data_IF_817229681183
#
_entry.id   IF_817229681183
#
_cell.length_a   1.000
_cell.length_b   1.000
_cell.length_c   1.000
_cell.angle_alpha   90.00
_cell.angle_beta   90.00
_cell.angle_gamma   90.00
#
_symmetry.space_group_name_H-M   'P 1'
#
loop_
_entity.id
_entity.type
_entity.pdbx_description
1 polymer ?
#
# COMPACT_ATOMS: atom_id res chain seq x y z
N UNK A 1 24.94 56.74 -43.98
CA UNK A 1 23.94 56.39 -42.91
C UNK A 1 23.20 54.72 -43.00
N UNK A 2 23.89 53.71 -43.21
CA UNK A 2 23.12 52.45 -43.09
C UNK A 2 23.87 51.40 -42.49
N UNK A 3 25.01 51.67 -41.75
CA UNK A 3 25.98 50.53 -40.96
C UNK A 3 25.62 50.68 -39.38
N UNK A 4 24.75 51.78 -39.37
CA UNK A 4 24.31 51.44 -37.50
C UNK A 4 23.04 51.18 -37.32
N UNK A 5 22.58 50.52 -38.30
CA UNK A 5 20.97 49.84 -38.19
C UNK A 5 20.86 48.16 -37.95
N UNK A 6 22.07 47.55 -38.89
CA UNK A 6 22.46 46.25 -38.86
C UNK A 6 23.02 45.37 -37.43
N UNK A 7 24.08 46.48 -36.72
CA UNK A 7 24.50 45.61 -35.26
C UNK A 7 23.52 46.09 -34.72
N UNK A 8 22.44 46.62 -34.49
CA UNK A 8 21.83 46.95 -33.20
C UNK A 8 20.67 45.78 -33.62
N UNK A 9 20.17 45.04 -34.23
CA UNK A 9 19.58 44.06 -34.18
C UNK A 9 19.91 42.57 -33.70
N UNK A 10 21.33 42.57 -34.35
CA UNK A 10 21.98 41.17 -34.29
C UNK A 10 22.09 41.11 -32.45
N UNK A 11 22.35 42.15 -31.88
CA UNK A 11 22.76 42.37 -30.73
C UNK A 11 21.29 41.70 -29.58
N UNK A 12 20.27 42.08 -29.98
CA UNK A 12 19.09 42.37 -29.15
C UNK A 12 18.77 41.20 -30.18
N UNK A 13 18.64 39.95 -30.87
CA UNK A 13 18.65 38.18 -31.28
C UNK A 13 19.49 37.51 -30.11
N UNK A 14 20.48 37.94 -29.79
CA UNK A 14 21.26 37.49 -29.26
C UNK A 14 20.79 37.24 -27.46
N UNK A 15 20.29 38.16 -27.23
CA UNK A 15 20.00 38.19 -25.41
C UNK A 15 18.61 37.09 -25.35
N UNK A 16 17.76 37.80 -26.06
CA UNK A 16 16.20 36.72 -25.95
C UNK A 16 16.87 35.55 -26.03
N UNK A 17 17.65 34.84 -26.81
CA UNK A 17 18.08 33.30 -26.86
C UNK A 17 18.66 32.70 -25.39
N UNK A 18 19.16 33.23 -24.64
CA UNK A 18 19.83 33.10 -23.02
C UNK A 18 18.74 32.89 -22.46
N UNK A 19 17.26 32.97 -22.64
CA UNK A 19 16.27 32.76 -21.56
C UNK A 19 15.78 31.42 -21.14
N UNK A 20 15.88 30.95 -21.98
CA UNK A 20 14.99 29.39 -22.53
C UNK A 20 15.80 28.43 -21.95
N UNK A 21 16.84 28.07 -21.45
CA UNK A 21 17.62 27.16 -21.05
C UNK A 21 17.57 27.05 -19.47
N UNK A 22 16.47 26.94 -18.81
CA UNK A 22 16.16 25.62 -17.79
C UNK A 22 14.91 25.44 -17.41
N UNK A 23 14.51 24.32 -18.44
CA UNK A 23 12.81 24.01 -18.58
C UNK A 23 13.89 22.61 -17.57
N UNK A 24 14.56 22.59 -16.37
CA UNK A 24 14.79 21.35 -15.77
C UNK A 24 13.25 20.78 -14.98
N UNK A 25 13.38 20.02 -16.09
CA UNK A 25 11.78 19.01 -15.62
C UNK A 25 12.27 18.31 -14.15
N UNK A 26 12.03 18.74 -13.18
CA UNK A 26 12.35 18.20 -11.78
C UNK A 26 11.05 17.06 -11.50
N UNK A 27 12.01 16.27 -12.04
CA UNK A 27 11.23 14.36 -11.83
C UNK A 27 10.88 14.72 -10.09
N UNK A 28 9.08 14.64 -10.13
CA UNK A 28 8.59 14.58 -8.87
C UNK A 28 9.25 13.24 -8.01
N UNK A 29 10.17 13.80 -7.06
CA UNK A 29 10.25 12.89 -6.10
C UNK A 29 9.06 11.93 -5.60
N UNK A 30 9.94 10.53 -6.06
CA UNK A 30 9.08 8.99 -5.74
C UNK A 30 8.77 9.78 -4.50
N UNK A 31 7.12 9.48 -4.30
CA UNK A 31 6.52 9.11 -3.04
C UNK A 31 5.93 7.65 -2.84
N UNK A 32 6.47 6.92 -1.60
CA UNK A 32 6.22 5.57 -1.67
C UNK A 32 5.12 5.30 -1.02
N UNK A 33 4.31 6.70 -0.53
CA UNK A 33 2.79 6.07 0.17
C UNK A 33 1.75 5.89 -1.15
N UNK A 34 2.44 7.73 -2.13
CA UNK A 34 1.29 7.28 -3.21
C UNK A 34 1.41 6.01 -4.09
N UNK A 35 2.85 5.37 -4.21
CA UNK A 35 3.24 4.27 -5.16
C UNK A 35 2.88 3.22 -4.66
N UNK A 36 2.70 2.84 -3.09
CA UNK A 36 2.52 1.36 -2.47
C UNK A 36 1.16 1.30 -2.08
N UNK A 37 0.04 2.46 -1.39
CA UNK A 37 -0.93 2.34 -0.59
C UNK A 37 -2.27 2.14 -1.56
N UNK A 38 -2.48 0.98 -0.96
CA UNK A 38 -4.15 0.52 -2.05
C UNK A 38 -3.16 -0.57 -3.20
N UNK A 39 -2.08 -1.26 -3.28
CA UNK A 39 -1.79 -2.10 -3.99
C UNK A 39 -1.62 -3.17 -3.20
N UNK A 40 -1.70 -4.57 -3.80
CA UNK A 40 -1.10 -5.81 -3.93
C UNK A 40 -0.37 -6.37 -2.69
N UNK A 41 -0.25 -6.46 -1.91
CA UNK A 41 1.64 -7.14 -0.92
C UNK A 41 2.23 -8.01 -2.37
N UNK A 42 2.08 -7.94 -3.47
CA UNK A 42 2.35 -9.16 -4.32
C UNK A 42 3.32 -8.17 -5.84
N UNK A 43 2.17 -6.60 -5.04
CA UNK A 43 3.14 -6.34 -6.38
C UNK A 43 4.81 -5.81 -6.51
N UNK A 44 5.44 -5.29 -7.30
CA UNK A 44 6.64 -5.24 -7.48
C UNK A 44 7.29 -3.77 -6.81
N UNK A 45 8.54 -4.26 -5.86
CA UNK A 45 9.20 -3.90 -5.10
C UNK A 45 9.87 -2.51 -6.14
N UNK A 46 9.65 -1.30 -5.77
CA UNK A 46 9.81 -0.11 -7.28
C UNK A 46 11.23 0.09 -7.18
N UNK A 47 11.99 -0.27 -8.56
CA UNK A 47 13.23 0.17 -8.98
C UNK A 47 14.12 -1.56 -8.21
N UNK A 48 13.54 -2.24 -8.22
CA UNK A 48 14.08 -3.56 -7.04
C UNK A 48 13.77 -4.86 -8.13
N UNK A 49 13.99 -5.66 -7.62
CA UNK A 49 13.34 -7.14 -8.26
C UNK A 49 12.26 -8.33 -6.74
N UNK A 50 11.60 -8.92 -7.20
CA UNK A 50 10.50 -9.45 -6.27
C UNK A 50 9.45 -8.32 -5.76
N UNK A 51 8.49 -8.88 -4.74
CA UNK A 51 7.65 -8.45 -4.51
C UNK A 51 7.49 -7.97 -3.26
N UNK A 52 6.78 -7.08 -2.69
CA UNK A 52 6.35 -6.29 -0.97
C UNK A 52 6.69 -7.63 -0.12
N UNK A 53 5.79 -8.44 -0.48
CA UNK A 53 5.23 -10.06 0.41
C UNK A 53 6.72 -10.73 0.52
N UNK A 54 7.53 -10.51 -0.41
CA UNK A 54 8.91 -11.52 -0.33
C UNK A 54 9.64 -10.95 0.93
N UNK A 55 9.30 -9.75 1.45
CA UNK A 55 10.44 -9.56 2.65
C UNK A 55 9.31 -9.43 3.81
N UNK A 56 7.99 -9.93 4.01
CA UNK A 56 6.81 -9.97 5.00
C UNK A 56 7.17 -10.33 5.97
N UNK A 57 7.18 -9.82 7.13
CA UNK A 57 7.41 -10.57 8.33
C UNK A 57 5.83 -10.17 9.17
N UNK A 58 6.15 -11.11 10.35
CA UNK A 58 4.81 -10.71 11.04
C UNK A 58 5.19 -9.58 12.23
N UNK A 59 4.28 -8.87 12.36
CA UNK A 59 4.48 -7.84 13.54
C UNK A 59 3.66 -7.89 14.24
N UNK A 60 2.18 -8.20 13.79
CA UNK A 60 1.05 -8.52 14.71
C UNK A 60 0.13 -9.89 14.73
N UNK A 61 -0.58 -10.23 15.56
CA UNK A 61 -0.96 -11.52 15.37
C UNK A 61 -2.48 -11.37 16.71
N UNK A 62 -3.60 -11.87 16.55
CA UNK A 62 -4.27 -12.09 17.24
C UNK A 62 -5.23 -13.08 16.86
N UNK A 63 -5.41 -14.13 17.41
CA UNK A 63 -6.66 -15.17 17.30
C UNK A 63 -7.86 -14.53 17.65
N UNK A 64 -8.70 -14.77 16.93
CA UNK A 64 -10.21 -14.41 16.45
C UNK A 64 -11.04 -15.20 17.40
N UNK A 65 -10.64 -16.77 16.56
CA UNK A 65 -11.31 -17.86 17.20
C UNK A 65 -10.32 -18.92 17.15
N UNK A 66 -11.26 -20.36 17.72
CA UNK A 66 -10.75 -21.69 17.00
C UNK A 66 -10.71 -21.83 15.20
N UNK A 67 -11.52 -20.79 14.76
CA UNK A 67 -11.55 -21.11 13.69
C UNK A 67 -10.04 -20.62 12.38
N UNK A 68 -9.32 -19.59 13.26
CA UNK A 68 -8.40 -18.96 12.58
C UNK A 68 -7.91 -17.46 13.37
N UNK A 69 -7.03 -16.62 12.42
CA UNK A 69 -6.15 -15.57 13.07
C UNK A 69 -6.03 -14.65 12.40
N UNK A 70 -5.80 -13.55 12.75
CA UNK A 70 -5.42 -12.21 12.04
C UNK A 70 -3.55 -11.57 11.93
N UNK A 71 -2.83 -11.79 11.00
CA UNK A 71 -1.83 -11.52 11.42
C UNK A 71 -1.51 -9.68 10.46
N UNK A 72 -0.97 -9.05 11.48
CA UNK A 72 -0.53 -7.69 10.60
C UNK A 72 0.79 -8.10 10.00
N UNK A 73 0.76 -7.97 8.49
CA UNK A 73 2.41 -8.39 8.03
C UNK A 73 2.81 -6.92 7.37
N UNK A 74 4.14 -6.78 7.66
CA UNK A 74 5.02 -6.17 7.30
C UNK A 74 6.57 -6.22 6.48
N UNK A 75 6.08 -5.06 5.30
CA UNK A 75 7.75 -5.45 4.38
C UNK A 75 8.22 -4.33 5.14
N UNK A 76 10.09 -5.70 4.69
CA UNK A 76 11.10 -4.63 5.65
C UNK A 76 11.94 -3.97 4.35
N UNK A 77 11.46 -4.57 3.27
CA UNK A 77 11.90 -3.20 1.81
C UNK A 77 10.92 -2.84 1.20
N UNK A 78 9.56 -2.72 1.14
CA UNK A 78 8.54 -1.48 0.63
C UNK A 78 8.37 -0.96 1.82
N UNK A 79 8.43 -1.10 2.61
CA UNK A 79 7.99 -0.80 4.10
C UNK A 79 6.08 -0.25 4.15
N UNK A 80 5.75 -1.56 3.82
CA UNK A 80 4.13 -1.10 3.93
C UNK A 80 3.93 -2.27 4.70
N UNK A 81 2.57 -2.37 5.31
CA UNK A 81 1.77 -3.10 6.30
C UNK A 81 0.38 -3.53 4.95
N UNK A 82 0.04 -5.21 6.18
CA UNK A 82 -1.17 -5.20 5.79
C UNK A 82 -1.69 -6.21 6.49
N UNK A 83 -3.18 -6.40 6.43
CA UNK A 83 -3.72 -7.19 7.62
C UNK A 83 -3.80 -8.74 6.26
N UNK A 84 -3.43 -10.02 7.06
CA UNK A 84 -4.00 -11.09 6.63
C UNK A 84 -4.45 -12.06 7.50
N UNK A 85 -5.80 -12.49 6.76
CA UNK A 85 -6.46 -13.37 7.88
C UNK A 85 -6.55 -14.70 7.32
N UNK A 86 -6.27 -16.00 7.91
CA UNK A 86 -5.98 -17.12 7.87
C UNK A 86 -6.94 -18.27 8.67
N UNK A 87 -7.35 -18.89 8.41
CA UNK A 87 -8.59 -20.02 8.68
C UNK A 87 -7.10 -21.00 8.85
N UNK A 88 -7.61 -21.94 10.33
CA UNK A 88 -7.07 -23.48 10.64
C UNK A 88 -7.00 -24.24 9.61
N UNK A 89 -8.97 -24.19 8.81
CA UNK A 89 -9.39 -25.31 7.87
C UNK A 89 -10.19 -24.51 6.70
N UNK A 90 -10.12 -25.41 5.70
CA UNK A 90 -10.89 -24.61 4.39
C UNK A 90 -12.49 -23.93 4.90
N UNK A 91 -12.83 -22.89 4.27
CA UNK A 91 -13.94 -22.32 4.67
C UNK A 91 -15.12 -23.33 3.97
N UNK A 92 -16.00 -23.80 4.81
CA UNK A 92 -17.49 -24.35 4.52
C UNK A 92 -18.29 -23.57 3.05
N UNK A 93 -17.85 -22.26 3.36
CA UNK A 93 -18.91 -21.86 2.53
C UNK A 93 -18.72 -20.34 1.95
N UNK A 94 -19.12 -19.87 1.01
CA UNK A 94 -18.56 -18.38 0.59
C UNK A 94 -18.66 -17.05 1.90
N UNK A 95 -17.65 -16.00 1.76
CA UNK A 95 -18.06 -15.06 2.98
C UNK A 95 -18.04 -15.91 4.44
N UNK A 96 -16.59 -16.45 4.70
CA UNK A 96 -16.48 -17.10 5.60
C UNK A 96 -15.65 -16.64 5.93
N UNK A 97 -15.00 -15.13 6.08
CA UNK A 97 -14.27 -14.03 6.47
C UNK A 97 -13.53 -13.69 5.42
N UNK A 98 -13.22 -11.90 6.08
CA UNK A 98 -12.65 -11.15 5.38
C UNK A 98 -11.73 -10.04 6.53
N UNK A 99 -10.83 -9.74 6.09
CA UNK A 99 -10.01 -8.94 6.85
C UNK A 99 -9.74 -7.09 6.40
N UNK A 100 -9.08 -6.31 7.20
CA UNK A 100 -8.88 -5.08 7.24
C UNK A 100 -7.90 -4.40 7.86
N UNK A 101 -7.02 -3.38 7.28
CA UNK A 101 -6.38 -2.72 7.97
C UNK A 101 -6.30 -1.18 8.00
N UNK A 102 -6.09 -0.71 8.96
CA UNK A 102 -5.59 0.50 9.49
C UNK A 102 -5.08 1.80 10.12
N UNK A 103 -4.58 2.37 9.45
CA UNK A 103 -3.09 3.22 9.60
C UNK A 103 -3.94 4.55 10.31
N UNK A 104 -2.94 5.09 11.50
CA UNK A 104 -3.52 6.01 12.60
C UNK A 104 -3.79 7.14 11.79
N UNK A 105 -3.34 7.59 10.72
CA UNK A 105 -4.09 8.78 9.97
C UNK A 105 -5.53 8.31 9.36
N UNK A 106 -5.60 7.59 9.53
CA UNK A 106 -7.24 7.46 8.84
C UNK A 106 -7.46 6.75 7.67
N UNK A 107 -6.15 6.70 6.91
CA UNK A 107 -6.26 5.28 5.59
C UNK A 107 -6.80 3.46 6.43
N UNK A 108 -7.76 3.26 5.42
CA UNK A 108 -7.77 2.19 5.68
C UNK A 108 -8.65 1.34 4.51
N UNK A 109 -8.19 -0.08 4.79
CA UNK A 109 -8.57 -1.00 3.42
C UNK A 109 -8.96 -2.05 4.28
N UNK A 110 -10.19 -2.47 3.43
CA UNK A 110 -10.84 -3.96 3.93
C UNK A 110 -10.02 -4.98 2.44
N UNK A 111 -10.56 -5.97 2.38
CA UNK A 111 -9.72 -6.94 1.99
C UNK A 111 -10.46 -7.28 0.81
N UNK A 112 -11.63 -6.55 0.47
CA UNK A 112 -12.69 -6.36 -1.04
C UNK A 112 -12.22 -5.14 -2.04
N UNK A 113 -11.36 -4.26 -1.16
CA UNK A 113 -10.99 -3.26 -1.92
C UNK A 113 -9.48 -3.48 -2.67
N UNK A 114 -9.89 -2.43 -4.17
CA UNK A 114 -8.58 -2.91 -4.82
C UNK A 114 -7.29 -3.11 -4.09
N UNK A 115 -6.58 -4.19 -5.12
CA UNK A 115 -5.26 -4.80 -4.77
C UNK A 115 -5.29 -5.57 -3.24
N UNK A 116 -6.87 -6.10 -2.58
CA UNK A 116 -7.15 -6.73 -1.62
C UNK A 116 -7.62 -8.78 -2.62
N UNK A 117 -7.98 -9.53 -1.90
CA UNK A 117 -8.31 -11.01 -2.32
C UNK A 117 -10.10 -10.99 -1.97
N UNK A 118 -10.53 -10.48 -1.70
CA UNK A 118 -11.98 -10.05 -1.50
C UNK A 118 -12.38 -11.21 0.17
N UNK A 119 -13.28 -11.78 0.47
CA UNK A 119 -13.49 -12.83 1.74
C UNK A 119 -12.72 -14.32 1.18
N UNK A 120 -12.75 -15.04 2.75
CA UNK A 120 -12.50 -16.45 2.34
C UNK A 120 -13.49 -17.07 1.85
N UNK A 121 -13.70 -17.51 0.48
CA UNK A 121 -14.67 -18.34 -0.11
C UNK A 121 -14.45 -19.88 -0.04
N UNK A 122 -15.57 -20.55 -0.27
CA UNK A 122 -15.64 -21.82 0.16
C UNK A 122 -14.43 -22.18 -0.56
N UNK A 123 -13.36 -23.31 0.36
CA UNK A 123 -12.30 -24.01 -0.11
C UNK A 123 -10.97 -23.67 0.08
N UNK A 124 -11.28 -22.31 0.56
CA UNK A 124 -10.00 -21.25 0.87
C UNK A 124 -9.81 -20.96 2.06
N UNK A 125 -8.35 -20.86 2.74
CA UNK A 125 -7.68 -20.53 3.96
C UNK A 125 -7.55 -19.40 3.82
N UNK A 126 -7.01 -18.48 2.93
CA UNK A 126 -6.80 -16.79 3.25
C UNK A 126 -7.34 -15.94 2.36
N UNK A 127 -7.23 -14.42 3.41
CA UNK A 127 -7.33 -13.31 2.30
C UNK A 127 -6.27 -12.57 2.99
N UNK A 128 -6.43 -11.38 2.13
CA UNK A 128 -5.55 -10.31 2.42
C UNK A 128 -6.30 -8.76 2.22
N UNK A 129 -5.50 -7.59 2.88
CA UNK A 129 -5.86 -6.43 2.45
C UNK A 129 -5.20 -6.02 1.51
N UNK A 130 -5.22 -4.98 0.96
CA UNK A 130 -4.18 -3.77 0.51
C UNK A 130 -3.17 -3.76 0.89
N UNK A 131 -1.89 -2.99 0.84
CA UNK A 131 -0.61 -2.42 1.74
C UNK A 131 -1.34 -0.88 2.09
N UNK A 132 -1.02 -0.42 2.81
CA UNK A 132 -0.52 0.89 3.44
C UNK A 132 0.88 1.01 3.57
N UNK A 133 1.23 2.13 3.32
CA UNK A 133 2.71 2.46 3.14
C UNK A 133 2.92 2.89 4.96
N UNK A 134 3.89 2.38 5.27
CA UNK A 134 3.61 2.31 7.25
C UNK A 134 5.18 3.06 7.70
N UNK A 135 5.62 3.65 7.40
CA UNK A 135 7.74 4.10 7.80
C UNK A 135 6.70 5.72 7.55
N UNK A 136 6.47 6.28 8.69
CA UNK A 136 6.43 8.02 9.13
C UNK A 136 7.73 8.06 9.54
N UNK A 137 8.03 8.98 9.53
CA UNK A 137 9.46 9.89 10.10
C UNK A 137 9.04 10.35 11.72
N UNK A 138 9.32 9.60 12.56
CA UNK A 138 8.66 10.54 14.03
C UNK A 138 7.83 9.83 14.80
N UNK A 139 7.08 8.55 14.34
CA UNK A 139 5.82 8.08 14.58
C UNK A 139 5.47 6.38 15.03
N UNK A 140 6.82 6.01 14.39
CA UNK A 140 6.85 4.43 14.32
C UNK A 140 6.01 4.19 13.65
N UNK A 141 5.61 2.64 13.96
CA UNK A 141 4.63 1.91 12.91
C UNK A 141 2.98 2.35 13.29
N UNK A 142 2.03 2.04 12.64
CA UNK A 142 1.04 2.94 13.09
C UNK A 142 -0.34 1.95 12.32
N UNK A 143 0.12 1.23 11.83
CA UNK A 143 -0.97 0.32 11.22
C UNK A 143 -1.03 -1.14 12.49
N UNK A 144 -3.05 -1.48 12.14
CA UNK A 144 -3.18 -2.16 12.98
C UNK A 144 -4.34 -3.43 11.92
N UNK A 145 -3.97 -4.47 11.72
CA UNK A 145 -4.96 -5.47 11.52
C UNK A 145 -5.81 -6.27 11.89
N UNK A 146 -6.84 -6.02 11.24
CA UNK A 146 -8.48 -6.29 12.25
C UNK A 146 -9.14 -7.86 10.91
N UNK A 147 -9.59 -8.91 11.34
CA UNK A 147 -10.31 -9.97 10.81
C UNK A 147 -11.61 -10.27 11.39
N UNK A 148 -12.25 -10.97 10.51
CA UNK A 148 -13.72 -11.23 10.60
C UNK A 148 -13.58 -13.14 10.54
N UNK A 149 -14.32 -13.49 10.97
CA UNK A 149 -14.93 -14.87 10.47
C UNK A 149 -15.94 -15.67 10.98
N UNK A 150 -16.65 -15.96 10.15
CA UNK A 150 -17.69 -16.67 10.53
C UNK A 150 -18.15 -18.57 10.75
N UNK A 151 -18.43 -18.96 11.64
CA UNK A 151 -18.78 -20.39 11.79
C UNK A 151 -19.89 -21.14 11.10
N UNK A 152 -20.74 -20.33 10.49
CA UNK A 152 -22.04 -20.71 9.38
C UNK A 152 -22.34 -19.77 8.95
N UNK A 153 -22.83 -20.06 7.71
CA UNK A 153 -23.02 -19.05 6.27
C UNK A 153 -24.72 -18.11 7.14
N UNK A 154 -24.06 -16.76 6.78
CA UNK A 154 -24.85 -15.55 7.28
C UNK A 154 -24.90 -15.57 8.61
N UNK A 155 -24.46 -16.38 9.26
CA UNK A 155 -24.50 -16.18 10.60
C UNK A 155 -23.29 -15.11 11.39
N UNK A 156 -23.51 -14.78 12.41
CA UNK A 156 -23.19 -13.15 12.64
C UNK A 156 -20.62 -13.52 12.77
N UNK A 157 -20.13 -12.70 12.66
CA UNK A 157 -18.72 -12.78 12.86
C UNK A 157 -18.15 -12.70 13.93
N UNK A 158 -17.31 -13.00 14.00
CA UNK A 158 -15.95 -13.24 15.41
C UNK A 158 -15.28 -12.14 14.94
N UNK A 159 -14.78 -11.53 16.00
CA UNK A 159 -13.59 -10.69 15.71
C UNK A 159 -12.26 -10.56 16.23
N UNK A 160 -11.52 -9.86 15.32
CA UNK A 160 -9.84 -9.77 16.31
C UNK A 160 -9.40 -8.95 15.69
N UNK A 161 -8.42 -7.78 16.44
CA UNK A 161 -7.96 -7.37 16.01
C UNK A 161 -6.17 -7.06 16.70
N UNK A 162 -5.34 -6.77 16.35
CA UNK A 162 -3.76 -6.78 16.48
C UNK A 162 -3.47 -5.49 17.03
N UNK A 163 -2.52 -5.10 17.89
CA UNK A 163 -2.44 -3.49 18.66
C UNK A 163 -1.74 -3.17 17.19
N UNK A 164 -0.93 -1.92 17.80
CA UNK A 164 -0.45 -1.37 16.95
C UNK A 164 1.04 -1.59 16.99
N UNK A 165 2.01 -1.62 16.00
CA UNK A 165 3.65 -1.98 16.24
C UNK A 165 4.93 -0.58 16.15
#
# INVERSE_FOLDING_TARGET
>A
MKSKLLSSLFVFSFMVSSFFMFTGESKAAFNPDTYYTGKSPYTAVYGGSGTCADSGVQKGYKQITNLGYVELKFSTVCKTAWAKLTRYSTAPFNDSGFAAIYRSDGVWFNSYASGGVGSIDSGQTVTYTPMVYDLTAGYGYTAKAAGWLRTVSGGPYSFGETGSY
#
